data_IF_743322771578
#
_entry.id   IF_743322771578
#
_cell.length_a   1.000
_cell.length_b   1.000
_cell.length_c   1.000
_cell.angle_alpha   90.00
_cell.angle_beta   90.00
_cell.angle_gamma   90.00
#
_symmetry.space_group_name_H-M   'P 1'
#
loop_
_entity.id
_entity.type
_entity.pdbx_description
1 polymer ?
#
# COMPACT_ATOMS: atom_id res chain seq x y z
N UNK A 1 16.02 -9.99 7.46
CA UNK A 1 15.04 -9.62 6.38
C UNK A 1 13.52 -9.45 7.10
N UNK A 2 12.92 -8.88 8.11
CA UNK A 2 12.18 -7.88 8.30
C UNK A 2 12.33 -6.28 7.97
N UNK A 3 13.65 -6.19 8.05
CA UNK A 3 13.93 -4.37 7.63
C UNK A 3 13.66 -4.38 6.63
N UNK A 4 14.11 -5.32 5.28
CA UNK A 4 14.10 -5.44 3.60
C UNK A 4 12.65 -5.43 3.42
N UNK A 5 11.90 -6.15 4.38
CA UNK A 5 10.48 -6.26 3.98
C UNK A 5 9.73 -4.61 4.54
N UNK A 6 9.89 -4.28 5.91
CA UNK A 6 9.50 -2.83 5.56
C UNK A 6 9.93 -1.64 4.78
N UNK A 7 10.72 -1.65 4.25
CA UNK A 7 11.69 -0.84 3.26
C UNK A 7 10.80 -1.06 1.65
N UNK A 8 10.62 -2.44 1.71
CA UNK A 8 9.75 -2.83 0.38
C UNK A 8 8.32 -2.24 0.55
N UNK A 9 7.63 -2.63 1.76
CA UNK A 9 6.41 -2.48 1.63
C UNK A 9 6.04 -0.78 1.65
N UNK A 10 6.77 0.06 2.73
CA UNK A 10 6.64 1.71 2.40
C UNK A 10 6.83 2.15 0.84
N UNK A 11 8.19 1.64 0.14
CA UNK A 11 8.04 1.92 -1.32
C UNK A 11 6.95 1.69 -2.17
N UNK A 12 6.19 0.03 -1.87
CA UNK A 12 5.51 -0.26 -2.75
C UNK A 12 3.87 0.51 -2.35
N UNK A 13 4.10 1.11 -1.45
CA UNK A 13 2.79 1.60 -0.69
C UNK A 13 2.59 3.33 -1.66
N UNK A 14 3.98 4.25 -1.61
CA UNK A 14 4.00 5.33 -2.02
C UNK A 14 3.87 4.91 -3.60
N UNK A 15 4.34 3.44 -4.43
CA UNK A 15 3.98 3.67 -5.87
C UNK A 15 2.81 3.33 -5.92
N UNK A 16 1.86 2.52 -5.47
CA UNK A 16 0.41 1.91 -5.31
C UNK A 16 -0.18 3.93 -5.23
N UNK A 17 0.12 4.55 -4.59
CA UNK A 17 -0.52 5.82 -4.33
C UNK A 17 -0.33 6.79 -5.27
N UNK A 18 0.81 6.80 -6.09
CA UNK A 18 1.06 7.42 -7.84
C UNK A 18 0.33 6.98 -8.13
N UNK A 19 0.29 5.49 -8.31
CA UNK A 19 -0.21 5.09 -9.25
C UNK A 19 -2.02 4.88 -9.06
N UNK A 20 -2.47 5.50 -7.94
CA UNK A 20 -3.86 6.15 -8.07
C UNK A 20 -4.29 7.13 -8.29
N UNK A 21 -3.39 8.50 -8.22
CA UNK A 21 -3.35 9.68 -8.27
C UNK A 21 -3.44 9.87 -10.23
N UNK A 22 -2.20 9.04 -10.61
CA UNK A 22 -2.08 9.00 -12.10
C UNK A 22 -3.51 8.05 -12.46
N UNK A 23 -4.28 7.19 -12.48
CA UNK A 23 -5.32 7.14 -12.64
C UNK A 23 -6.93 7.18 -12.48
N UNK A 24 -7.02 8.51 -12.86
CA UNK A 24 -8.44 8.71 -12.49
C UNK A 24 -9.67 7.90 -13.11
N UNK A 25 -10.83 8.09 -12.32
CA UNK A 25 -12.03 6.82 -12.21
C UNK A 25 -12.50 7.72 -13.60
N UNK A 26 -13.14 6.77 -14.24
CA UNK A 26 -13.86 7.01 -16.12
C UNK A 26 -15.12 5.93 -16.21
N UNK A 27 -15.74 6.94 -16.92
CA UNK A 27 -16.77 5.91 -17.20
C UNK A 27 -16.66 5.94 -18.73
N UNK A 28 -16.81 4.46 -19.08
CA UNK A 28 -16.36 3.62 -19.78
C UNK A 28 -17.53 3.90 -20.63
N UNK A 29 -17.11 3.12 -22.36
CA UNK A 29 -17.96 3.75 -23.67
C UNK A 29 -19.41 3.26 -22.80
N UNK A 30 -19.85 1.76 -21.91
CA UNK A 30 -20.75 1.20 -21.68
C UNK A 30 -21.17 1.41 -20.41
N UNK A 31 -20.83 2.73 -20.01
CA UNK A 31 -21.83 3.51 -19.19
C UNK A 31 -21.04 3.00 -17.60
N UNK A 32 -19.64 2.21 -17.68
CA UNK A 32 -19.75 0.96 -16.68
C UNK A 32 -18.40 2.31 -15.53
N UNK A 33 -18.49 2.49 -14.55
CA UNK A 33 -17.41 3.28 -13.52
C UNK A 33 -15.98 2.15 -13.57
N UNK A 34 -15.19 2.62 -14.82
CA UNK A 34 -13.95 1.92 -14.34
C UNK A 34 -12.90 3.07 -13.08
N UNK A 35 -12.81 1.93 -11.94
CA UNK A 35 -11.92 3.08 -10.67
C UNK A 35 -10.99 2.20 -11.05
N UNK A 36 -9.82 2.75 -10.37
CA UNK A 36 -8.44 1.76 -10.31
C UNK A 36 -8.64 0.71 -8.78
N UNK A 37 -9.57 0.01 -8.66
CA UNK A 37 -10.15 -1.23 -7.44
C UNK A 37 -8.79 -1.99 -7.48
N UNK A 38 -8.10 -2.38 -8.28
CA UNK A 38 -6.67 -2.68 -7.51
C UNK A 38 -5.81 -2.31 -6.86
N UNK A 39 -5.33 -1.00 -7.39
CA UNK A 39 -4.64 0.01 -6.88
C UNK A 39 -5.39 0.08 -4.81
N UNK A 40 -6.48 0.34 -4.78
CA UNK A 40 -6.86 0.86 -3.03
C UNK A 40 -6.60 -0.53 -2.26
N UNK A 41 -7.04 -1.73 -2.61
CA UNK A 41 -6.90 -2.75 -1.89
C UNK A 41 -5.37 -3.27 -1.76
N UNK A 42 -4.45 -2.82 -2.62
CA UNK A 42 -2.96 -2.94 -3.10
C UNK A 42 -1.98 -2.37 -2.19
N UNK A 43 -2.62 -0.28 -2.33
CA UNK A 43 -2.24 0.16 -0.99
C UNK A 43 -2.74 0.22 0.45
N UNK A 44 -4.04 -0.28 0.28
CA UNK A 44 -4.21 -0.86 1.77
C UNK A 44 -3.37 -1.93 2.47
N UNK A 45 -3.09 -3.04 1.52
CA UNK A 45 -2.72 -4.06 2.02
C UNK A 45 -1.30 -4.06 2.56
N UNK A 46 -0.10 -3.34 1.21
CA UNK A 46 0.85 -2.35 1.86
C UNK A 46 1.14 -1.94 3.45
N UNK A 47 -0.07 -0.61 3.27
CA UNK A 47 -0.04 0.00 4.36
C UNK A 47 0.17 -1.33 5.88
N UNK A 48 -0.61 -1.76 5.60
CA UNK A 48 -1.25 -2.64 6.91
C UNK A 48 0.13 -3.09 7.41
N UNK A 49 1.08 -3.92 5.96
CA UNK A 49 2.54 -5.12 6.30
C UNK A 49 3.03 -4.07 7.17
N UNK A 50 3.30 -2.62 6.33
CA UNK A 50 4.41 -1.63 6.85
C UNK A 50 3.96 -1.50 8.44
N UNK A 51 3.07 -1.10 8.51
CA UNK A 51 2.74 -0.66 9.76
C UNK A 51 2.95 -1.46 11.24
N UNK A 52 2.06 -3.03 10.67
CA UNK A 52 2.67 -4.17 11.29
C UNK A 52 3.69 -4.78 11.85
N UNK A 53 4.92 -4.62 10.53
CA UNK A 53 6.13 -4.88 10.75
C UNK A 53 6.81 -4.28 11.35
N UNK A 54 6.49 -2.50 11.07
CA UNK A 54 6.86 -1.24 12.25
C UNK A 54 6.86 -1.26 13.54
N UNK A 55 5.56 -1.44 14.26
CA UNK A 55 5.18 -2.00 15.41
C UNK A 55 5.98 -2.99 16.05
N UNK A 56 5.90 -4.13 15.44
CA UNK A 56 6.83 -5.05 16.08
C UNK A 56 8.50 -5.19 16.24
N UNK A 57 9.06 -4.07 15.11
CA UNK A 57 10.16 -3.80 15.59
C UNK A 57 10.32 -2.64 17.01
N UNK A 58 9.34 -1.74 16.92
CA UNK A 58 9.11 -1.12 18.24
C UNK A 58 9.24 -1.58 18.98
N UNK A 59 7.76 -2.95 19.19
CA UNK A 59 8.21 -3.39 20.34
C UNK A 59 8.80 -4.37 20.78
N UNK A 60 9.42 -4.91 20.11
CA UNK A 60 10.80 -6.17 19.94
C UNK A 60 11.89 -5.18 20.69
N UNK A 61 12.74 -3.71 20.09
CA UNK A 61 13.37 -2.64 20.86
C UNK A 61 13.39 -2.57 21.86
N UNK A 62 11.70 -2.21 22.85
CA UNK A 62 11.41 -1.92 23.80
C UNK A 62 11.49 -2.88 24.94
N UNK A 63 11.47 -4.46 24.68
CA UNK A 63 11.85 -5.56 25.28
C UNK A 63 13.01 -5.78 25.24
N UNK A 64 14.21 -5.35 24.30
CA UNK A 64 15.59 -5.95 25.04
C UNK A 64 16.39 -4.60 25.30
#
# INVERSE_FOLDING_TARGET
MIKTICAFAAGFTLAAWIGWEASPSYVDKDGIMREPFALVPLGAASTAVAVGTGAFLIIKRVRH
#
